data_IF_945194407759
#
_entry.id   IF_945194407759
#
_cell.length_a   1.000
_cell.length_b   1.000
_cell.length_c   1.000
_cell.angle_alpha   90.00
_cell.angle_beta   90.00
_cell.angle_gamma   90.00
#
_symmetry.space_group_name_H-M   'P 1'
#
loop_
_entity.id
_entity.type
_entity.pdbx_description
1 polymer ?
#
# COMPACT_ATOMS: atom_id res chain seq x y z
N UNK A 1 34.38 1.76 -3.03
CA UNK A 1 34.96 1.23 -4.32
C UNK A 1 35.06 0.34 -4.56
N UNK A 2 34.07 -0.89 -4.91
CA UNK A 2 33.94 -2.01 -5.42
C UNK A 2 35.42 -2.97 -6.16
N UNK A 3 35.83 -3.78 -5.70
CA UNK A 3 36.65 -4.35 -6.15
C UNK A 3 36.73 -5.97 -6.52
N UNK A 4 37.81 -6.09 -7.68
CA UNK A 4 37.59 -7.76 -7.97
C UNK A 4 37.75 -9.13 -7.36
N UNK A 5 38.45 -8.81 -5.75
CA UNK A 5 38.75 -9.55 -4.89
C UNK A 5 37.49 -9.59 -4.29
N UNK A 6 36.09 -8.59 -4.15
CA UNK A 6 35.06 -9.10 -3.42
C UNK A 6 34.06 -9.48 -4.44
N UNK A 7 33.86 -9.45 -5.52
CA UNK A 7 33.48 -10.10 -6.48
C UNK A 7 33.76 -12.15 -5.90
N UNK A 8 35.29 -11.87 -5.97
CA UNK A 8 35.46 -13.37 -6.11
C UNK A 8 34.89 -14.15 -4.84
N UNK A 9 34.71 -13.33 -3.69
CA UNK A 9 34.24 -13.40 -2.25
C UNK A 9 32.45 -14.10 -2.78
N UNK A 10 32.04 -13.05 -3.36
CA UNK A 10 30.40 -12.94 -3.56
C UNK A 10 30.39 -14.08 -4.50
N UNK A 11 30.98 -14.22 -5.89
CA UNK A 11 30.64 -15.81 -6.10
C UNK A 11 31.08 -17.48 -5.23
N UNK A 12 31.80 -17.33 -4.17
CA UNK A 12 31.54 -18.39 -3.22
C UNK A 12 30.15 -18.85 -2.38
N UNK A 13 29.35 -17.95 -2.58
CA UNK A 13 28.35 -17.93 -1.68
C UNK A 13 26.92 -17.99 -2.33
N UNK A 14 26.38 -19.26 -2.41
CA UNK A 14 25.07 -19.49 -3.09
C UNK A 14 23.56 -18.60 -2.92
N UNK A 15 23.81 -18.44 -1.63
CA UNK A 15 23.09 -17.53 -0.96
C UNK A 15 22.76 -16.00 -1.11
N UNK A 16 23.70 -15.56 -1.64
CA UNK A 16 23.99 -14.39 -2.04
C UNK A 16 23.22 -14.31 -3.81
N UNK A 17 22.60 -13.26 -3.60
CA UNK A 17 22.11 -13.02 -4.88
C UNK A 17 22.50 -11.54 -5.62
N UNK A 18 22.45 -10.47 -4.26
CA UNK A 18 22.79 -8.87 -5.22
C UNK A 18 23.73 -8.39 -3.89
N UNK A 19 24.58 -7.71 -4.54
CA UNK A 19 25.32 -6.75 -3.37
C UNK A 19 25.00 -5.01 -4.04
N UNK A 20 24.87 -4.87 -2.71
CA UNK A 20 24.39 -3.05 -3.61
C UNK A 20 25.47 -1.93 -2.64
N UNK A 21 26.13 -1.02 -3.04
CA UNK A 21 26.77 -0.08 -2.69
C UNK A 21 26.27 1.16 -2.23
N UNK A 22 26.25 1.92 -1.46
CA UNK A 22 25.64 3.10 -1.15
C UNK A 22 27.14 4.40 -1.91
N UNK A 23 26.79 5.59 -1.69
CA UNK A 23 27.80 6.82 -2.22
C UNK A 23 28.49 6.97 -1.25
N UNK A 24 28.25 6.59 0.01
CA UNK A 24 29.23 6.69 1.47
C UNK A 24 30.45 5.16 1.57
N UNK A 25 29.94 4.44 0.62
CA UNK A 25 30.64 2.95 0.63
C UNK A 25 30.62 2.26 1.66
N UNK A 26 28.43 2.23 2.16
CA UNK A 26 28.03 1.57 2.75
C UNK A 26 28.23 -0.07 1.74
N UNK A 27 27.60 -1.22 2.35
CA UNK A 27 27.14 -2.51 1.84
C UNK A 27 25.49 -2.98 2.21
N UNK A 28 24.76 -3.26 1.31
CA UNK A 28 23.14 -3.64 1.54
C UNK A 28 23.91 -5.00 0.86
N UNK A 29 23.29 -6.12 1.18
CA UNK A 29 23.43 -7.82 0.75
C UNK A 29 22.07 -8.23 0.79
N UNK A 30 21.50 -8.55 -0.57
CA UNK A 30 20.31 -9.16 -0.99
C UNK A 30 20.74 -10.78 -0.88
N UNK A 31 19.76 -11.71 0.05
CA UNK A 31 20.23 -13.18 0.39
C UNK A 31 19.10 -13.48 -0.47
N UNK A 32 19.23 -14.60 -0.65
CA UNK A 32 18.28 -15.90 -1.78
C UNK A 32 16.84 -15.94 -1.02
N UNK A 33 16.70 -15.70 0.49
CA UNK A 33 15.95 -16.10 1.32
C UNK A 33 14.77 -15.40 1.15
N UNK A 34 13.33 -15.06 1.64
CA UNK A 34 12.47 -14.41 1.28
C UNK A 34 12.39 -13.35 2.19
N UNK A 35 12.34 -11.76 1.40
CA UNK A 35 12.04 -10.23 2.40
C UNK A 35 11.21 -10.79 3.64
N UNK A 36 10.17 -11.74 3.50
CA UNK A 36 9.52 -11.70 4.46
C UNK A 36 9.01 -13.15 5.16
N UNK A 37 9.39 -13.35 6.00
CA UNK A 37 9.07 -14.57 6.52
C UNK A 37 7.38 -15.10 6.86
N UNK A 38 7.22 -16.03 7.09
CA UNK A 38 5.53 -16.74 7.43
C UNK A 38 6.22 -17.08 8.90
N UNK A 39 4.98 -16.38 9.89
CA UNK A 39 5.41 -16.88 11.09
C UNK A 39 5.93 -17.87 11.94
N UNK A 40 5.40 -18.36 10.96
CA UNK A 40 6.09 -19.81 11.68
C UNK A 40 7.46 -20.49 11.25
N UNK A 41 7.49 -20.21 10.25
CA UNK A 41 9.14 -20.27 10.02
C UNK A 41 10.41 -19.23 10.32
N UNK A 42 9.46 -18.10 11.04
CA UNK A 42 10.40 -16.76 11.46
C UNK A 42 12.10 -17.06 12.17
N UNK A 43 11.88 -18.58 13.03
CA UNK A 43 13.10 -18.95 13.57
C UNK A 43 14.27 -19.60 12.66
N UNK A 44 13.65 -20.38 11.38
CA UNK A 44 14.61 -21.05 10.79
C UNK A 44 15.13 -19.81 9.92
N UNK A 45 14.14 -19.25 9.50
CA UNK A 45 14.83 -18.10 8.52
C UNK A 45 15.29 -17.42 9.35
N UNK A 46 15.22 -16.50 10.43
CA UNK A 46 16.30 -16.17 11.31
C UNK A 46 17.61 -16.15 11.16
N UNK A 47 17.83 -17.83 11.52
CA UNK A 47 18.85 -18.39 11.76
C UNK A 47 20.07 -18.60 10.50
N UNK A 48 19.01 -19.09 9.35
CA UNK A 48 19.86 -19.04 8.02
C UNK A 48 20.10 -17.55 7.41
N UNK A 49 19.00 -17.29 7.29
CA UNK A 49 19.74 -15.57 6.68
C UNK A 49 20.87 -14.99 7.55
N UNK A 50 20.49 -15.30 8.97
CA UNK A 50 22.20 -15.02 10.22
C UNK A 50 23.51 -15.83 9.32
N UNK A 51 23.35 -16.65 9.39
CA UNK A 51 24.42 -17.43 8.81
C UNK A 51 24.97 -17.35 7.40
N UNK A 52 23.99 -17.21 6.45
CA UNK A 52 24.51 -16.51 5.25
C UNK A 52 25.33 -15.25 5.13
N UNK A 53 24.56 -14.44 6.09
CA UNK A 53 25.16 -12.69 6.21
C UNK A 53 25.80 -12.96 6.81
N UNK A 54 26.42 -13.51 7.74
CA UNK A 54 28.25 -14.10 8.54
C UNK A 54 28.79 -14.41 7.61
N UNK A 55 28.58 -15.23 6.89
CA UNK A 55 29.73 -16.28 6.37
C UNK A 55 30.22 -14.65 4.91
N UNK A 56 29.19 -14.29 4.45
CA UNK A 56 29.17 -12.96 3.43
C UNK A 56 30.27 -12.06 4.04
N UNK A 57 29.62 -11.27 5.12
CA UNK A 57 30.35 -10.32 6.05
C UNK A 57 31.54 -11.23 6.01
N UNK A 58 32.20 -12.08 6.63
CA UNK A 58 32.82 -12.72 6.99
C UNK A 58 34.25 -12.46 5.70
N UNK A 59 34.20 -12.95 4.70
CA UNK A 59 34.42 -12.84 3.66
C UNK A 59 34.90 -11.45 3.13
N UNK A 60 34.07 -10.80 3.09
CA UNK A 60 34.31 -9.45 2.58
C UNK A 60 35.33 -8.77 3.23
N UNK A 61 35.12 -8.67 4.94
CA UNK A 61 36.08 -8.89 5.93
C UNK A 61 37.26 -9.17 5.78
N UNK A 62 37.52 -10.26 5.66
CA UNK A 62 38.90 -10.78 5.21
C UNK A 62 39.48 -10.13 3.81
N UNK A 63 38.50 -10.07 2.72
CA UNK A 63 39.15 -9.28 1.53
C UNK A 63 39.50 -7.83 1.68
N UNK A 64 39.14 -7.62 2.81
CA UNK A 64 39.66 -5.98 3.54
C UNK A 64 38.38 -4.75 3.40
N UNK A 65 37.07 -5.40 3.37
CA UNK A 65 36.20 -4.04 3.14
C UNK A 65 36.29 -3.84 5.24
N UNK A 66 36.08 -2.80 5.20
CA UNK A 66 36.05 -2.02 6.52
C UNK A 66 34.72 -1.31 6.92
N UNK A 67 33.62 -1.31 6.14
CA UNK A 67 32.82 -0.53 6.16
C UNK A 67 31.78 -1.29 6.74
N UNK A 68 30.46 -0.42 6.75
CA UNK A 68 28.70 -0.85 7.41
C UNK A 68 28.20 -2.07 6.01
N UNK A 69 27.34 -3.34 6.43
CA UNK A 69 27.05 -4.73 6.06
C UNK A 69 25.61 -4.15 6.44
N UNK A 70 24.72 -3.87 5.74
CA UNK A 70 23.36 -4.01 6.06
C UNK A 70 23.01 -5.54 5.45
N UNK A 71 21.84 -6.45 5.95
CA UNK A 71 21.40 -7.36 5.55
C UNK A 71 19.59 -7.13 4.72
N UNK A 72 19.27 -6.93 3.85
CA UNK A 72 18.61 -6.58 3.00
C UNK A 72 16.85 -7.02 3.69
N UNK A 73 16.77 -8.63 3.85
CA UNK A 73 16.13 -8.92 4.65
C UNK A 73 15.35 -8.60 5.86
N UNK A 74 16.68 -8.23 6.46
CA UNK A 74 15.92 -7.46 8.08
C UNK A 74 15.83 -6.28 8.37
N UNK A 75 15.46 -5.50 7.15
CA UNK A 75 15.10 -4.21 6.92
C UNK A 75 14.00 -3.98 6.65
N UNK A 76 12.93 -2.65 6.70
CA UNK A 76 11.53 -2.56 6.71
C UNK A 76 11.41 -2.88 4.69
N UNK A 77 10.54 -3.22 4.52
CA UNK A 77 10.48 -3.58 2.82
C UNK A 77 10.81 -2.24 1.47
N UNK A 78 9.92 -0.98 2.68
CA UNK A 78 10.30 0.95 2.19
C UNK A 78 11.67 0.60 1.94
N UNK A 79 12.87 0.54 3.45
CA UNK A 79 13.84 0.91 3.12
C UNK A 79 14.89 0.04 1.74
N UNK A 80 14.42 -1.54 1.95
CA UNK A 80 14.66 -2.14 0.49
C UNK A 80 14.93 -1.87 -0.59
N UNK A 81 13.55 -1.16 -1.00
CA UNK A 81 12.91 -0.49 -2.29
C UNK A 81 13.57 1.07 -2.47
N UNK A 82 14.24 1.33 -0.74
CA UNK A 82 15.28 2.61 -0.93
C UNK A 82 16.38 2.24 -1.85
N UNK A 83 16.84 1.48 -1.40
CA UNK A 83 18.45 0.46 -1.84
C UNK A 83 18.19 0.08 -3.51
N UNK A 84 17.46 -0.48 -3.25
CA UNK A 84 17.36 -1.59 -4.77
C UNK A 84 17.43 -0.34 -5.87
N UNK A 85 16.84 1.04 -5.70
CA UNK A 85 16.03 2.17 -6.43
C UNK A 85 17.91 3.05 -6.15
N UNK A 86 18.06 2.90 -5.59
CA UNK A 86 19.35 4.22 -5.42
C UNK A 86 20.56 3.86 -4.95
N UNK A 87 20.99 2.90 -4.71
CA UNK A 87 22.13 2.50 -4.34
C UNK A 87 22.63 1.67 -5.61
N UNK A 88 24.26 1.95 -5.88
CA UNK A 88 24.53 1.03 -7.67
C UNK A 88 24.72 -0.51 -7.13
N UNK A 89 24.35 -1.52 -7.56
CA UNK A 89 24.31 -2.64 -7.99
C UNK A 89 25.55 -3.54 -8.58
N UNK A 90 26.37 -3.52 -7.65
CA UNK A 90 27.80 -3.79 -7.89
C UNK A 90 28.46 -5.05 -8.13
N UNK A 91 27.47 -6.24 -7.57
CA UNK A 91 27.12 -7.94 -7.70
C UNK A 91 25.67 -8.41 -8.05
N UNK A 92 25.59 -9.02 -9.04
CA UNK A 92 24.99 -9.52 -9.09
C UNK A 92 24.75 -11.39 -9.45
N UNK A 93 24.68 -12.28 -8.98
CA UNK A 93 24.88 -13.29 -8.32
C UNK A 93 23.87 -14.37 -9.28
N UNK A 94 22.26 -13.79 -9.21
CA UNK A 94 21.19 -14.66 -9.49
C UNK A 94 20.17 -13.43 -10.06
N UNK A 95 20.20 -12.83 -11.16
CA UNK A 95 19.47 -11.84 -11.47
C UNK A 95 18.04 -12.65 -11.52
N UNK A 96 17.99 -13.44 -12.04
CA UNK A 96 16.35 -13.53 -12.05
C UNK A 96 15.71 -13.71 -10.77
N UNK A 97 16.35 -14.22 -9.86
CA UNK A 97 15.90 -14.41 -8.01
C UNK A 97 16.34 -13.30 -7.55
N UNK A 98 16.75 -12.20 -8.10
CA UNK A 98 16.62 -10.54 -7.76
C UNK A 98 15.37 -9.60 -8.30
N UNK A 99 15.39 -9.93 -9.50
CA UNK A 99 14.14 -9.62 -10.33
C UNK A 99 12.66 -10.00 -9.77
N UNK A 100 12.78 -11.45 -9.13
CA UNK A 100 11.98 -11.58 -8.34
C UNK A 100 11.68 -10.94 -7.22
N UNK A 101 12.54 -10.64 -6.48
CA UNK A 101 12.89 -10.21 -5.13
C UNK A 101 12.13 -8.83 -4.85
N UNK A 102 12.65 -7.96 -6.28
CA UNK A 102 12.68 -6.22 -6.40
C UNK A 102 11.05 -6.60 -6.55
N UNK A 103 9.79 -7.07 -7.32
CA UNK A 103 9.12 -7.21 -7.93
C UNK A 103 8.47 -7.19 -6.70
N UNK A 104 8.42 -8.31 -5.59
CA UNK A 104 7.29 -8.36 -4.72
C UNK A 104 7.96 -7.53 -3.51
N UNK A 105 9.26 -6.77 -3.54
CA UNK A 105 9.24 -5.08 -2.85
C UNK A 105 8.28 -3.67 -3.65
N UNK A 106 8.30 -3.64 -5.30
CA UNK A 106 7.42 -2.94 -5.72
C UNK A 106 6.26 -3.33 -5.50
N UNK A 107 5.52 -4.98 -5.47
CA UNK A 107 4.39 -5.04 -5.61
C UNK A 107 3.85 -4.46 -3.92
N UNK A 108 4.48 -4.52 -2.73
CA UNK A 108 4.21 -4.24 -1.40
C UNK A 108 4.21 -2.70 -1.42
N UNK A 109 5.72 -1.97 -2.04
CA UNK A 109 5.22 -0.21 -2.09
C UNK A 109 4.43 0.44 -2.91
N UNK A 110 3.76 -0.39 -3.78
CA UNK A 110 2.98 -0.15 -4.56
C UNK A 110 1.53 0.06 -3.92
N UNK A 111 1.47 -1.16 -3.06
CA UNK A 111 0.36 -1.52 -2.07
C UNK A 111 0.95 -0.61 -0.79
N UNK A 112 1.58 -0.14 -1.06
CA UNK A 112 1.96 0.16 0.71
C UNK A 112 2.29 1.77 0.94
N UNK A 113 2.83 2.44 -0.15
CA UNK A 113 3.25 3.34 -0.80
C UNK A 113 1.85 4.31 -0.97
N UNK A 114 0.87 4.58 -0.18
CA UNK A 114 1.03 6.17 0.51
C UNK A 114 0.68 6.39 0.95
N UNK A 115 2.09 6.55 1.87
CA UNK A 115 2.67 7.76 3.06
C UNK A 115 1.68 9.14 2.57
N UNK A 116 1.26 9.06 1.46
CA UNK A 116 0.38 10.50 1.49
C UNK A 116 -1.19 10.28 1.47
N UNK A 117 -1.68 8.88 1.99
CA UNK A 117 -3.12 8.78 2.30
C UNK A 117 -3.17 9.06 3.77
N UNK A 118 -2.99 8.55 4.30
CA UNK A 118 -2.55 8.18 5.93
C UNK A 118 -2.70 9.06 6.39
N UNK A 119 -1.70 10.15 6.02
CA UNK A 119 -1.49 12.02 5.92
C UNK A 119 -2.80 12.56 5.85
N UNK A 120 -2.88 12.39 4.76
CA UNK A 120 -4.34 13.30 4.10
C UNK A 120 -5.47 12.82 5.17
N UNK A 121 -5.73 11.36 5.24
CA UNK A 121 -6.54 10.70 5.90
C UNK A 121 -6.86 11.51 7.42
N UNK A 122 -5.86 11.46 7.96
CA UNK A 122 -5.79 11.96 9.65
C UNK A 122 -6.19 13.74 9.03
N UNK A 123 -5.49 14.62 8.29
CA UNK A 123 -5.77 16.19 7.97
C UNK A 123 -7.34 16.05 8.25
N UNK A 124 -7.99 15.33 6.90
CA UNK A 124 -9.74 15.13 7.15
C UNK A 124 -9.80 14.34 8.14
N UNK A 125 -9.79 13.86 8.74
CA UNK A 125 -10.33 13.18 10.26
C UNK A 125 -11.37 14.78 11.03
N UNK A 126 -10.89 15.55 11.09
CA UNK A 126 -12.02 16.67 11.68
C UNK A 126 -13.06 17.40 10.95
N UNK A 127 -12.89 16.82 9.49
CA UNK A 127 -14.05 16.86 8.72
C UNK A 127 -15.37 15.92 8.93
N UNK A 128 -14.69 14.76 8.77
CA UNK A 128 -15.63 13.41 9.36
C UNK A 128 -16.22 13.54 10.40
N UNK A 129 -15.36 13.76 11.54
CA UNK A 129 -15.67 13.36 13.43
C UNK A 129 -16.37 15.11 13.43
N UNK A 130 -16.67 15.89 12.85
CA UNK A 130 -17.51 17.16 12.85
C UNK A 130 -18.69 17.14 12.41
N UNK A 131 -18.77 15.61 10.98
CA UNK A 131 -20.09 15.51 10.41
C UNK A 131 -21.62 15.49 11.54
N UNK A 132 -22.51 16.02 10.76
CA UNK A 132 -23.71 16.42 11.55
C UNK A 132 -24.75 15.82 10.43
N UNK A 133 -26.17 15.03 10.36
CA UNK A 133 -26.27 15.38 12.14
C UNK A 133 -25.10 13.71 12.88
N UNK A 134 -25.75 13.61 13.73
CA UNK A 134 -24.67 12.18 14.72
C UNK A 134 -24.58 11.06 13.79
N UNK A 135 -25.89 10.76 13.32
CA UNK A 135 -26.33 9.31 12.26
C UNK A 135 -25.31 9.55 11.06
N UNK A 136 -25.51 10.38 10.56
CA UNK A 136 -24.40 11.25 9.35
C UNK A 136 -22.77 10.43 9.46
N UNK A 137 -22.35 11.08 10.61
CA UNK A 137 -20.99 10.86 11.51
C UNK A 137 -21.06 9.56 11.24
N UNK A 138 -22.00 8.72 11.99
CA UNK A 138 -21.96 7.12 12.29
C UNK A 138 -21.99 6.25 10.86
N UNK A 139 -22.66 6.99 9.83
CA UNK A 139 -22.48 6.21 8.72
C UNK A 139 -21.32 6.07 8.00
N UNK A 140 -20.61 7.11 7.74
CA UNK A 140 -19.38 7.71 7.26
C UNK A 140 -18.33 7.19 7.74
N UNK A 141 -17.97 6.86 8.88
CA UNK A 141 -17.41 5.85 9.95
C UNK A 141 -17.59 4.81 9.88
N UNK A 142 -18.36 4.61 9.72
CA UNK A 142 -18.55 3.06 9.22
C UNK A 142 -18.46 2.28 7.89
N UNK A 143 -18.32 2.94 6.97
CA UNK A 143 -18.23 3.02 5.39
C UNK A 143 -16.55 3.32 5.43
N UNK A 144 -16.20 4.08 5.77
CA UNK A 144 -14.78 4.24 5.85
C UNK A 144 -13.61 2.82 6.64
N UNK A 145 -14.06 1.97 7.90
CA UNK A 145 -13.70 0.77 8.22
C UNK A 145 -14.35 -0.09 7.23
N UNK A 146 -15.26 -0.28 6.51
CA UNK A 146 -15.71 -1.13 5.59
C UNK A 146 -15.00 -1.03 4.32
N UNK A 147 -14.61 0.41 3.80
CA UNK A 147 -13.48 0.47 2.40
C UNK A 147 -12.09 -0.09 2.79
N UNK A 148 -11.73 0.00 4.24
CA UNK A 148 -10.14 -0.35 4.83
C UNK A 148 -10.37 -1.88 5.17
N UNK A 149 -11.27 -2.54 5.49
CA UNK A 149 -11.36 -3.59 6.09
C UNK A 149 -11.36 -4.84 4.59
N UNK A 150 -12.58 -3.82 4.22
CA UNK A 150 -13.08 -5.40 2.59
C UNK A 150 -12.69 -5.05 1.10
N UNK A 151 -11.91 -3.92 1.15
CA UNK A 151 -11.52 -3.25 -0.29
C UNK A 151 -10.29 -2.90 0.15
N UNK A 152 -9.60 -2.05 1.03
CA UNK A 152 -7.85 -1.79 0.61
C UNK A 152 -7.11 -3.44 1.33
N UNK A 153 -7.93 -3.79 2.48
CA UNK A 153 -6.96 -4.85 3.04
C UNK A 153 -6.24 -6.11 2.05
N UNK A 154 -7.54 -6.35 1.36
CA UNK A 154 -7.83 -7.54 0.09
C UNK A 154 -6.94 -7.05 -0.77
N UNK A 155 -6.81 -5.87 -1.06
CA UNK A 155 -5.82 -5.19 -2.41
C UNK A 155 -5.04 -5.56 -1.56
N UNK A 156 -4.36 -5.51 -0.74
CA UNK A 156 -2.78 -5.26 -0.29
C UNK A 156 -2.24 -6.38 -0.22
N UNK A 157 -3.44 -7.69 -0.12
CA UNK A 157 -2.81 -8.94 -0.22
C UNK A 157 -2.92 -9.64 -1.88
N UNK A 158 -3.37 -8.73 -3.07
CA UNK A 158 -3.62 -9.70 -4.30
C UNK A 158 -4.89 -9.83 -4.33
N UNK A 159 -5.65 -9.37 -3.68
CA UNK A 159 -6.97 -10.15 -3.45
C UNK A 159 -8.14 -9.10 -3.96
N UNK A 160 -9.50 -9.88 -4.63
CA UNK A 160 -10.30 -8.89 -5.16
C UNK A 160 -10.92 -8.58 -3.71
N UNK A 161 -11.63 -7.46 -4.28
CA UNK A 161 -12.73 -6.64 -2.74
C UNK A 161 -14.31 -7.17 -3.06
N UNK A 162 -14.34 -7.46 -1.68
CA UNK A 162 -15.61 -8.30 -1.62
C UNK A 162 -16.92 -6.78 -2.01
N UNK A 163 -17.10 -7.24 -3.50
CA UNK A 163 -18.30 -6.32 -4.57
C UNK A 163 -19.20 -6.85 -3.45
N UNK A 164 -19.87 -7.58 -3.69
CA UNK A 164 -21.31 -8.51 -2.54
C UNK A 164 -21.68 -7.65 -1.51
N UNK A 165 -20.60 -7.57 -0.92
CA UNK A 165 -21.13 -6.87 0.06
C UNK A 165 -21.81 -5.35 -0.19
N UNK A 166 -21.74 -5.20 -1.16
CA UNK A 166 -22.78 -3.91 -1.80
C UNK A 166 -23.73 -3.84 -2.21
N UNK A 167 -24.33 -5.29 -2.21
CA UNK A 167 -25.82 -5.60 -2.30
C UNK A 167 -26.90 -4.63 -1.41
N UNK A 168 -28.06 -4.49 -1.88
CA UNK A 168 -28.80 -4.18 -0.96
C UNK A 168 -29.33 -4.77 0.32
N UNK A 169 -28.93 -6.00 -0.05
CA UNK A 169 -28.62 -7.33 1.37
C UNK A 169 -27.28 -7.72 1.99
N UNK A 170 -26.51 -6.72 1.15
CA UNK A 170 -25.12 -7.24 1.35
C UNK A 170 -24.55 -6.71 3.29
N UNK A 171 -23.11 -6.93 3.49
CA UNK A 171 -22.80 -6.79 5.04
C UNK A 171 -22.67 -5.43 5.29
N UNK A 172 -22.42 -4.62 3.71
CA UNK A 172 -22.68 -3.33 4.58
C UNK A 172 -23.68 -2.39 4.38
N UNK A 173 -24.75 -3.35 3.68
CA UNK A 173 -25.93 -2.69 4.06
C UNK A 173 -26.62 -3.11 5.15
N UNK A 174 -26.57 -3.83 5.72
CA UNK A 174 -26.75 -4.52 6.86
C UNK A 174 -26.23 -3.87 7.91
N UNK A 175 -24.61 -3.60 8.72
CA UNK A 175 -23.58 -3.12 9.09
C UNK A 175 -24.68 -1.07 9.12
N UNK A 176 -24.41 -0.71 8.03
CA UNK A 176 -25.27 0.05 8.46
C UNK A 176 -26.60 0.58 8.86
N UNK A 177 -27.42 -0.27 8.40
CA UNK A 177 -28.99 -0.47 9.19
C UNK A 177 -28.74 -0.30 10.24
N UNK A 178 -27.66 -1.03 11.22
CA UNK A 178 -27.58 -1.86 12.62
C UNK A 178 -27.34 -0.42 13.12
N UNK A 179 -26.67 0.83 11.97
CA UNK A 179 -25.96 1.65 12.94
C UNK A 179 -26.80 3.02 13.34
N UNK A 180 -28.25 2.43 13.22
CA UNK A 180 -29.31 3.82 13.07
C UNK A 180 -30.52 3.09 13.84
N UNK A 181 -31.45 3.97 14.68
CA UNK A 181 -33.00 3.82 15.15
C UNK A 181 -33.80 3.30 13.93
N UNK A 182 -34.73 3.31 14.14
CA UNK A 182 -35.88 3.05 13.36
C UNK A 182 -36.13 4.05 12.89
N UNK A 183 -36.67 5.36 13.48
CA UNK A 183 -36.66 6.35 12.22
C UNK A 183 -35.67 6.65 11.56
N UNK A 184 -34.41 6.89 11.98
CA UNK A 184 -33.48 7.57 11.03
C UNK A 184 -33.37 6.34 9.94
N UNK A 185 -33.63 5.09 9.95
CA UNK A 185 -33.40 4.12 9.05
C UNK A 185 -34.59 4.30 7.98
N UNK A 186 -35.40 4.88 8.05
CA UNK A 186 -36.01 5.49 7.22
C UNK A 186 -35.75 6.36 6.48
N UNK A 187 -35.09 7.59 7.19
CA UNK A 187 -34.87 9.11 6.68
C UNK A 187 -33.02 8.54 6.16
N UNK A 188 -32.44 8.08 6.37
CA UNK A 188 -31.07 7.77 5.73
C UNK A 188 -30.74 6.52 4.90
N UNK A 189 -32.42 5.82 4.35
CA UNK A 189 -32.52 4.71 3.61
C UNK A 189 -31.94 5.08 1.98
N UNK A 190 -32.11 6.66 1.42
CA UNK A 190 -31.89 7.10 0.24
C UNK A 190 -30.37 7.21 0.29
N UNK A 191 -30.18 7.97 1.02
CA UNK A 191 -28.21 8.16 1.80
C UNK A 191 -27.36 6.69 1.02
N UNK A 192 -27.97 5.16 1.90
CA UNK A 192 -27.25 4.34 2.28
C UNK A 192 -27.31 3.77 0.51
N UNK A 193 -28.71 3.36 0.21
CA UNK A 193 -28.45 3.25 -1.47
C UNK A 193 -27.89 3.58 -2.30
N UNK A 194 -27.56 5.16 -2.23
CA UNK A 194 -26.59 5.71 -3.09
C UNK A 194 -25.23 5.36 -2.81
N UNK A 195 -24.87 5.51 -1.69
CA UNK A 195 -23.46 5.23 -1.35
C UNK A 195 -22.83 3.80 -1.56
N UNK A 196 -24.03 3.11 -1.46
CA UNK A 196 -23.77 1.90 -2.38
C UNK A 196 -23.81 1.16 -3.48
N UNK A 197 -24.33 2.17 -4.60
CA UNK A 197 -24.32 2.73 -5.70
C UNK A 197 -22.81 3.09 -6.19
N UNK A 198 -22.39 4.60 -5.49
CA UNK A 198 -21.53 4.77 -5.51
C UNK A 198 -19.82 3.84 -5.49
N UNK A 199 -20.30 3.49 -4.52
CA UNK A 199 -18.69 2.54 -4.13
C UNK A 199 -19.04 1.06 -5.10
N UNK A 200 -20.12 0.51 -5.52
CA UNK A 200 -20.08 -0.16 -6.82
C UNK A 200 -19.50 0.19 -7.73
N UNK A 201 -20.02 1.38 -8.44
CA UNK A 201 -19.31 2.34 -9.65
C UNK A 201 -17.90 2.84 -9.41
N UNK A 202 -17.52 2.69 -7.95
CA UNK A 202 -15.92 2.79 -8.04
C UNK A 202 -15.00 1.90 -8.05
N UNK A 203 -15.55 0.62 -7.36
CA UNK A 203 -14.81 -0.70 -7.61
C UNK A 203 -14.95 -0.96 -8.96
N UNK A 204 -16.25 -1.34 -9.83
CA UNK A 204 -16.17 -1.15 -11.24
C UNK A 204 -15.08 -0.68 -12.03
N UNK A 205 -14.45 0.19 -11.95
CA UNK A 205 -13.15 0.76 -12.04
C UNK A 205 -11.89 0.03 -12.72
N UNK A 206 -11.36 -0.15 -13.64
CA UNK A 206 -10.62 -1.13 -13.96
C UNK A 206 -9.58 -1.11 -13.14
N UNK A 207 -8.88 -1.99 -12.47
CA UNK A 207 -7.69 -2.18 -11.88
C UNK A 207 -6.51 -1.45 -12.22
N UNK A 208 -5.97 -1.37 -13.25
CA UNK A 208 -4.83 -0.55 -13.98
C UNK A 208 -5.13 1.22 -13.23
N UNK A 209 -6.24 1.71 -13.08
CA UNK A 209 -6.91 2.85 -13.27
C UNK A 209 -7.56 3.18 -11.26
N UNK A 210 -6.49 2.41 -10.85
CA UNK A 210 -7.43 2.30 -9.10
C UNK A 210 -5.57 3.19 -8.79
N UNK A 211 -5.99 4.77 -8.72
CA UNK A 211 -4.96 5.03 -8.10
C UNK A 211 -4.91 5.96 -7.04
N UNK A 212 -3.54 6.91 -6.54
CA UNK A 212 -3.45 7.59 -5.51
C UNK A 212 -5.10 8.18 -4.80
N UNK A 213 -5.52 9.05 -5.71
CA UNK A 213 -7.25 9.84 -6.17
C UNK A 213 -8.07 8.60 -6.06
N UNK A 214 -7.93 7.15 -6.69
CA UNK A 214 -9.19 6.20 -6.76
C UNK A 214 -9.29 6.01 -5.33
N UNK A 215 -8.84 5.92 -4.24
CA UNK A 215 -8.69 5.66 -2.94
C UNK A 215 -9.55 6.90 -2.14
N UNK A 216 -8.71 8.23 -2.54
CA UNK A 216 -8.77 8.75 -1.94
C UNK A 216 -10.87 9.49 -1.98
N UNK A 217 -10.77 9.30 -3.43
CA UNK A 217 -12.38 9.07 -3.77
C UNK A 217 -13.51 7.97 -2.98
N UNK A 218 -12.91 7.23 -2.29
CA UNK A 218 -13.73 6.16 -1.75
C UNK A 218 -14.22 6.36 -0.79
N UNK A 219 -13.25 7.34 0.12
CA UNK A 219 -13.57 7.85 1.33
C UNK A 219 -14.18 9.16 1.16
N UNK A 220 -14.11 10.13 0.15
CA UNK A 220 -15.05 10.80 0.03
C UNK A 220 -16.82 10.36 -0.27
N UNK A 221 -17.06 9.40 -1.41
CA UNK A 221 -18.19 8.74 -1.11
C UNK A 221 -18.93 9.12 -0.29
N UNK A 222 -18.62 8.55 1.03
CA UNK A 222 -19.80 8.82 1.64
C UNK A 222 -20.26 10.44 2.33
N UNK A 223 -19.07 11.06 2.23
CA UNK A 223 -19.49 11.97 2.80
C UNK A 223 -20.25 13.11 1.48
N UNK A 224 -20.19 12.90 0.55
CA UNK A 224 -20.64 13.37 -0.78
C UNK A 224 -22.18 13.83 -0.98
N UNK A 225 -22.48 12.13 -0.29
CA UNK A 225 -23.30 11.76 -0.48
C UNK A 225 -24.59 12.93 0.31
N UNK A 226 -25.95 13.42 -0.65
CA UNK A 226 -26.75 14.08 0.35
C UNK A 226 -27.89 13.33 1.29
N UNK A 227 -28.35 13.79 2.61
CA UNK A 227 -29.28 12.57 3.23
C UNK A 227 -30.45 12.49 2.50
N UNK A 228 -31.07 13.18 1.84
CA UNK A 228 -32.57 13.12 1.13
C UNK A 228 -32.47 12.03 -0.33
N UNK A 229 -30.69 11.75 0.01
CA UNK A 229 -30.71 11.45 -2.35
C UNK A 229 -31.17 12.47 -3.36
N UNK A 230 -31.57 13.64 -2.86
CA UNK A 230 -31.61 14.54 -3.82
C UNK A 230 -30.80 15.75 -3.88
N UNK A 231 -30.07 16.01 -4.68
CA UNK A 231 -28.79 16.51 -5.25
C UNK A 231 -27.34 15.26 -5.19
N UNK A 232 -27.55 15.29 -6.56
CA UNK A 232 -26.47 14.48 -6.74
C UNK A 232 -25.24 15.63 -7.64
N UNK A 233 -24.50 15.97 -6.33
CA UNK A 233 -23.17 16.32 -6.52
C UNK A 233 -22.65 15.20 -7.28
N UNK A 234 -22.38 14.65 -8.84
CA UNK A 234 -22.32 13.86 -9.41
C UNK A 234 -20.61 13.85 -9.16
N UNK A 235 -20.16 13.07 -8.47
CA UNK A 235 -18.57 12.80 -7.46
C UNK A 235 -18.11 12.76 -9.55
N UNK A 236 -17.00 13.80 -9.35
CA UNK A 236 -16.62 14.27 -10.67
C UNK A 236 -15.45 13.27 -10.94
N UNK A 237 -14.95 11.95 -11.40
CA UNK A 237 -13.74 11.23 -11.61
C UNK A 237 -12.58 12.19 -11.87
N UNK A 238 -11.11 12.08 -10.91
CA UNK A 238 -10.34 12.98 -10.60
C UNK A 238 -9.96 13.40 -12.45
N UNK A 239 -10.25 12.37 -13.53
CA UNK A 239 -9.78 13.41 -14.70
C UNK A 239 -10.74 14.53 -15.32
N UNK A 240 -11.67 14.51 -14.30
CA UNK A 240 -12.36 15.83 -14.71
C UNK A 240 -12.38 17.10 -13.53
N UNK A 241 -11.69 16.83 -12.39
CA UNK A 241 -11.09 17.98 -11.73
C UNK A 241 -10.43 18.98 -12.30
N UNK A 242 -8.69 18.08 -12.96
CA UNK A 242 -8.06 18.58 -13.78
C UNK A 242 -8.55 19.31 -14.89
N UNK A 243 -9.67 18.84 -15.58
CA UNK A 243 -10.24 19.51 -16.91
C UNK A 243 -11.22 21.23 -16.60
N UNK A 244 -11.31 21.04 -15.21
CA UNK A 244 -12.12 22.11 -14.58
C UNK A 244 -11.78 23.15 -14.04
N UNK A 245 -10.34 22.88 -13.31
CA UNK A 245 -9.28 23.64 -12.96
C UNK A 245 -8.80 24.64 -14.47
N UNK A 246 -8.53 23.87 -15.28
CA UNK A 246 -7.42 24.40 -16.30
C UNK A 246 -8.92 25.54 -17.26
N UNK A 247 -10.03 24.94 -17.57
CA UNK A 247 -11.20 25.91 -17.74
C UNK A 247 -10.89 27.12 -17.42
N UNK A 248 -11.52 27.10 -16.03
CA UNK A 248 -11.37 28.28 -14.85
C UNK A 248 -10.18 29.00 -14.79
N UNK A 249 -9.14 28.91 -15.28
CA UNK A 249 -7.46 29.39 -15.53
C UNK A 249 -7.55 29.95 -16.56
N UNK A 250 -8.41 29.96 -18.08
CA UNK A 250 -8.67 29.98 -18.97
C UNK A 250 -9.27 31.40 -19.60
N UNK A 251 -10.41 31.54 -18.46
CA UNK A 251 -11.23 32.66 -18.32
C UNK A 251 -11.44 33.70 -17.04
N UNK A 252 -10.12 34.02 -16.92
CA UNK A 252 -9.39 34.99 -16.08
C UNK A 252 -7.94 35.48 -16.92
#
# INVERSE_FOLDING_TARGET
MWTSAYDTVCRRHPDLVAVYESTEGALALLLRHPLVAAPEERACWLAATRRAARAVSAGLRAAGFGGDVTVLQWQRLRDVGAVLRGWTCCYDGDPVRHEQLADVVDGVTRTAARPGLLKWYRDMAPTWLGAEPAARRRLILRTHRWTVERVLSPLSRGEEPAVEDLTPDGRLAWMLARALTRDEAVLWRPWVLLTLADLRRALAWPRARRTGEWVRWLFEIPYSNPVNGRGTVVPVPPEALHAAAHRAALRR
#
